data_IF_662361430399
#
_entry.id   IF_662361430399
#
_cell.length_a   1.000
_cell.length_b   1.000
_cell.length_c   1.000
_cell.angle_alpha   90.00
_cell.angle_beta   90.00
_cell.angle_gamma   90.00
#
_symmetry.space_group_name_H-M   'P 1'
#
loop_
_entity.id
_entity.type
_entity.pdbx_description
1 polymer ?
#
# COMPACT_ATOMS: atom_id res chain seq x y z
N UNK A 1 29.90 -14.97 -0.91
CA UNK A 1 29.34 -15.31 -1.86
C UNK A 1 28.12 -15.40 -2.63
N UNK A 2 27.02 -14.86 -1.58
CA UNK A 2 26.11 -14.76 -1.46
C UNK A 2 25.13 -13.53 -1.72
N UNK A 3 25.16 -12.28 -1.40
CA UNK A 3 25.26 -11.13 -1.74
C UNK A 3 25.11 -10.76 -2.88
N UNK A 4 25.91 -11.51 -4.08
CA UNK A 4 25.92 -10.69 -5.97
C UNK A 4 24.79 -11.10 -6.26
N UNK A 5 24.32 -11.99 -6.11
CA UNK A 5 23.03 -13.25 -6.57
C UNK A 5 21.53 -12.39 -6.41
N UNK A 6 21.49 -11.79 -5.48
CA UNK A 6 20.19 -11.51 -4.28
C UNK A 6 20.09 -9.95 -4.72
N UNK A 7 21.26 -9.60 -5.26
CA UNK A 7 21.22 -8.01 -6.11
C UNK A 7 20.56 -8.17 -7.77
N UNK A 8 21.56 -9.27 -8.53
CA UNK A 8 21.15 -9.36 -9.77
C UNK A 8 19.35 -9.92 -9.81
N UNK A 9 19.39 -10.57 -8.90
CA UNK A 9 17.46 -11.06 -9.20
C UNK A 9 16.66 -9.78 -9.18
N UNK A 10 16.91 -8.49 -7.93
CA UNK A 10 16.37 -7.71 -8.16
C UNK A 10 16.07 -6.61 -9.16
N UNK A 11 17.65 -6.81 -9.80
CA UNK A 11 17.87 -5.64 -11.04
C UNK A 11 17.03 -6.12 -12.11
N UNK A 12 16.76 -7.38 -12.35
CA UNK A 12 15.82 -7.90 -13.36
C UNK A 12 14.46 -7.12 -13.06
N UNK A 13 13.99 -7.46 -11.75
CA UNK A 13 12.28 -7.45 -11.87
C UNK A 13 12.55 -6.07 -11.73
N UNK A 14 13.40 -5.07 -11.49
CA UNK A 14 13.04 -3.47 -11.60
C UNK A 14 12.67 -2.82 -12.64
N UNK A 15 13.87 -3.56 -13.43
CA UNK A 15 13.57 -2.99 -15.02
C UNK A 15 12.65 -3.50 -15.64
N UNK A 16 12.07 -4.64 -15.62
CA UNK A 16 10.70 -4.81 -15.81
C UNK A 16 9.49 -4.17 -15.45
N UNK A 17 10.00 -3.53 -14.19
CA UNK A 17 9.12 -2.97 -13.26
C UNK A 17 9.00 -1.10 -13.93
N UNK A 18 10.56 -1.12 -14.34
CA UNK A 18 9.99 0.31 -14.80
C UNK A 18 9.56 0.66 -16.21
N UNK A 19 9.36 -0.33 -17.15
CA UNK A 19 9.02 -0.29 -18.47
C UNK A 19 7.59 -0.66 -18.88
N UNK A 20 6.78 -0.90 -17.75
CA UNK A 20 5.64 -1.55 -17.64
C UNK A 20 4.76 -0.16 -17.56
N UNK A 21 3.52 -0.23 -18.35
CA UNK A 21 2.47 0.93 -17.87
C UNK A 21 1.30 0.78 -17.24
N UNK A 22 1.76 1.91 -15.84
CA UNK A 22 0.44 1.46 -14.87
C UNK A 22 -0.65 3.18 -15.37
N UNK A 23 -1.81 2.44 -14.94
CA UNK A 23 -2.82 3.44 -15.02
C UNK A 23 -3.23 3.57 -13.66
N UNK A 24 -2.53 4.70 -12.89
CA UNK A 24 -2.17 5.09 -11.86
C UNK A 24 -3.44 5.53 -11.32
N UNK A 25 -4.33 6.44 -12.07
CA UNK A 25 -5.30 6.80 -11.46
C UNK A 25 -6.57 6.27 -11.49
N UNK A 26 -6.61 4.84 -12.80
CA UNK A 26 -7.84 3.95 -12.00
C UNK A 26 -7.49 3.16 -11.33
N UNK A 27 -6.25 2.58 -10.77
CA UNK A 27 -5.63 1.95 -9.72
C UNK A 27 -5.99 2.05 -8.68
N UNK A 28 -6.47 3.89 -8.24
CA UNK A 28 -6.52 4.00 -6.71
C UNK A 28 -7.72 4.03 -6.88
N UNK A 29 -8.23 5.15 -7.65
CA UNK A 29 -9.67 5.91 -8.17
C UNK A 29 -10.75 4.99 -8.01
N UNK A 30 -10.22 3.78 -8.82
CA UNK A 30 -11.32 3.34 -9.52
C UNK A 30 -11.41 1.74 -8.91
N UNK A 31 -10.09 1.10 -9.00
CA UNK A 31 -10.19 -0.58 -9.01
C UNK A 31 -9.62 -0.65 -7.24
N UNK A 32 -9.17 0.02 -6.87
CA UNK A 32 -8.99 0.63 -5.25
C UNK A 32 -7.96 -0.60 -4.96
N UNK A 33 -6.62 -0.14 -3.99
CA UNK A 33 -6.06 -1.02 -3.30
C UNK A 33 -6.11 -1.16 -1.92
N UNK A 34 -5.70 -2.48 -1.65
CA UNK A 34 -5.28 -2.83 0.25
C UNK A 34 -3.79 -2.65 0.49
N UNK A 35 -3.68 -2.00 1.53
CA UNK A 35 -2.78 -1.51 2.02
C UNK A 35 -2.83 -2.67 3.47
N UNK A 36 -1.64 -2.88 3.52
CA UNK A 36 -1.50 -4.08 4.49
C UNK A 36 -0.23 -3.92 5.49
N UNK A 37 0.11 -4.45 6.52
CA UNK A 37 1.07 -3.90 7.41
C UNK A 37 0.82 -4.83 8.92
N UNK A 38 2.34 -5.63 9.30
CA UNK A 38 2.50 -6.59 10.36
C UNK A 38 2.88 -7.58 9.72
N UNK A 39 3.19 -8.78 10.67
CA UNK A 39 3.51 -10.14 10.21
C UNK A 39 2.32 -11.37 9.39
N UNK A 40 2.44 -12.56 8.97
CA UNK A 40 1.05 -13.31 9.13
C UNK A 40 0.28 -13.07 10.17
N UNK A 41 0.87 -13.59 11.43
CA UNK A 41 0.38 -13.90 12.76
C UNK A 41 -0.24 -13.16 13.38
N UNK A 42 0.13 -11.71 12.93
CA UNK A 42 0.15 -10.47 13.29
C UNK A 42 -0.29 -8.94 11.97
N UNK A 43 -1.18 -8.78 11.38
CA UNK A 43 -1.15 -7.88 10.53
C UNK A 43 -3.04 -7.40 10.54
N UNK A 44 -2.72 -5.98 10.21
CA UNK A 44 -4.03 -5.64 9.55
C UNK A 44 -4.14 -5.27 7.96
N UNK A 45 -5.02 -4.78 7.57
CA UNK A 45 -5.16 -3.98 6.26
C UNK A 45 -6.27 -3.40 6.23
N UNK A 46 -6.15 -2.45 5.04
CA UNK A 46 -7.29 -1.52 4.83
C UNK A 46 -7.54 -0.88 3.36
N UNK A 47 -9.18 -1.58 2.75
CA UNK A 47 -8.82 -0.59 1.41
C UNK A 47 -8.48 0.79 1.23
N UNK A 48 -7.94 1.36 0.15
CA UNK A 48 -7.46 3.00 0.04
C UNK A 48 -7.67 2.94 -1.42
N UNK A 49 -8.08 4.43 -1.59
CA UNK A 49 -8.72 4.79 -2.77
C UNK A 49 -7.60 5.82 -3.49
N UNK A 50 -6.75 6.69 -2.24
CA UNK A 50 -5.48 7.23 -2.96
C UNK A 50 -4.31 6.96 -2.42
N UNK A 51 -3.93 7.04 -3.28
CA UNK A 51 -2.55 6.87 -3.74
C UNK A 51 -1.78 7.31 -5.04
N UNK A 52 -0.15 6.58 -5.10
CA UNK A 52 0.91 7.45 -6.44
C UNK A 52 2.13 6.62 -6.44
N UNK A 53 2.28 6.77 -7.60
CA UNK A 53 3.54 6.06 -8.09
C UNK A 53 4.48 7.17 -8.48
N UNK A 54 6.04 6.47 -8.20
CA UNK A 54 6.76 7.70 -8.75
C UNK A 54 8.13 7.30 -8.03
N UNK A 55 9.15 8.43 -8.00
CA UNK A 55 10.18 8.15 -8.13
C UNK A 55 10.75 9.64 -7.57
N UNK A 56 11.48 9.08 -5.75
CA UNK A 56 12.02 9.79 -4.90
C UNK A 56 13.88 9.92 -4.51
N UNK A 57 14.35 10.40 -4.12
CA UNK A 57 15.53 10.75 -2.96
C UNK A 57 16.39 9.48 -4.07
N UNK A 58 16.50 10.02 -5.05
CA UNK A 58 18.10 9.29 -6.15
C UNK A 58 18.69 10.91 -6.47
N UNK A 59 20.03 10.23 -6.88
CA UNK A 59 20.66 11.28 -8.08
C UNK A 59 20.72 10.67 -9.04
N UNK A 60 20.30 12.14 -10.07
CA UNK A 60 20.29 11.62 -11.30
C UNK A 60 19.29 10.72 -12.01
N UNK A 61 19.76 9.15 -12.49
CA UNK A 61 18.81 8.64 -12.79
C UNK A 61 18.39 7.24 -12.28
N UNK A 62 18.72 7.53 -10.75
CA UNK A 62 18.91 6.45 -9.84
C UNK A 62 17.53 6.33 -8.62
N UNK A 63 16.98 7.72 -8.84
CA UNK A 63 15.77 7.62 -8.06
C UNK A 63 14.98 6.18 -7.84
N UNK A 64 14.71 6.30 -6.53
CA UNK A 64 14.21 4.88 -6.08
C UNK A 64 12.76 5.46 -6.03
N UNK A 65 12.21 3.74 -6.52
CA UNK A 65 11.13 3.97 -7.37
C UNK A 65 10.06 3.80 -5.73
N UNK A 66 8.78 4.24 -5.92
CA UNK A 66 8.09 4.82 -4.57
C UNK A 66 6.16 4.26 -5.07
N UNK A 67 5.87 4.09 -3.73
CA UNK A 67 4.16 4.23 -3.80
C UNK A 67 4.16 4.98 -2.34
N UNK A 68 3.66 6.20 -2.90
CA UNK A 68 2.78 6.76 -1.73
C UNK A 68 1.20 6.27 -1.41
N UNK A 69 1.12 5.86 -0.03
CA UNK A 69 -0.97 5.91 0.01
C UNK A 69 -1.13 6.47 1.65
N UNK A 70 -2.41 6.68 1.38
CA UNK A 70 -2.81 7.71 2.30
C UNK A 70 -3.95 7.05 2.98
N UNK A 71 -3.67 7.19 4.52
CA UNK A 71 -4.79 6.43 5.52
C UNK A 71 -5.19 6.99 6.52
N UNK A 72 -6.50 7.15 6.85
CA UNK A 72 -7.10 7.42 7.66
C UNK A 72 -6.78 7.55 8.73
N UNK A 73 -6.57 8.25 10.23
CA UNK A 73 -5.80 7.65 11.57
C UNK A 73 -6.85 7.00 12.22
N UNK A 74 -8.32 7.04 11.93
CA UNK A 74 -9.45 6.47 12.58
C UNK A 74 -9.19 5.02 11.93
N UNK A 75 -8.23 4.17 10.92
CA UNK A 75 -8.38 3.08 10.35
C UNK A 75 -7.41 2.49 11.65
N UNK A 76 -7.56 1.10 12.36
CA UNK A 76 -6.67 0.27 12.58
C UNK A 76 -5.24 0.30 12.28
N UNK A 77 -5.60 -0.09 11.16
CA UNK A 77 -4.46 -0.15 9.80
C UNK A 77 -3.17 0.91 10.09
N UNK A 78 -3.92 1.75 10.09
CA UNK A 78 -2.84 3.03 10.35
C UNK A 78 -1.82 2.49 11.63
N UNK A 79 -2.55 2.26 12.68
CA UNK A 79 -1.21 1.90 14.00
C UNK A 79 -0.10 0.94 13.05
N UNK A 80 -0.99 -0.51 12.74
CA UNK A 80 0.00 -1.38 11.89
C UNK A 80 1.26 -0.63 11.17
N UNK A 81 0.79 0.56 10.42
CA UNK A 81 1.74 0.70 8.83
C UNK A 81 2.86 1.51 10.18
N UNK A 82 2.21 2.32 10.84
CA UNK A 82 3.15 3.16 11.96
C UNK A 82 3.93 2.30 12.75
N UNK A 83 3.86 1.41 12.93
CA UNK A 83 4.48 0.23 14.12
C UNK A 83 5.37 -0.39 12.81
N UNK A 84 5.35 -0.71 11.84
CA UNK A 84 6.19 -1.91 11.01
C UNK A 84 7.08 -1.09 10.15
N UNK A 85 8.42 -1.53 9.18
CA UNK A 85 9.12 -0.78 8.49
C UNK A 85 8.68 -1.59 7.39
N UNK A 86 7.82 -2.35 6.94
CA UNK A 86 7.71 -2.75 5.65
C UNK A 86 5.70 -2.86 5.39
N UNK A 87 5.29 -2.66 4.12
CA UNK A 87 3.66 -2.39 4.44
C UNK A 87 3.77 -3.24 2.52
N UNK A 88 2.88 -3.84 2.39
CA UNK A 88 2.02 -4.09 1.18
C UNK A 88 0.78 -3.23 -0.01
N UNK A 89 1.13 -3.17 -0.99
CA UNK A 89 -0.45 -2.15 -1.28
C UNK A 89 -0.44 -4.18 -2.44
N UNK A 90 -1.72 -4.33 -2.47
CA UNK A 90 -2.12 -5.09 -3.78
C UNK A 90 -3.33 -4.80 -3.77
N UNK A 91 -3.16 -5.28 -5.60
CA UNK A 91 -4.86 -4.87 -6.45
C UNK A 91 -5.10 -6.06 -7.22
N UNK A 92 -6.31 -6.17 -7.22
CA UNK A 92 -7.40 -7.19 -7.47
C UNK A 92 -8.14 -6.86 -8.40
N UNK A 93 -8.92 -8.23 -8.82
CA UNK A 93 -9.62 -8.29 -10.25
C UNK A 93 -10.73 -7.66 -9.06
N UNK A 94 -12.11 -7.15 -10.55
CA UNK A 94 -13.29 -6.82 -9.86
C UNK A 94 -14.11 -7.57 -9.27
N UNK A 95 -14.18 -9.30 -9.55
CA UNK A 95 -14.72 -10.26 -8.42
C UNK A 95 -14.14 -10.17 -7.09
N UNK A 96 -13.16 -9.44 -6.99
CA UNK A 96 -12.85 -9.20 -5.19
C UNK A 96 -13.58 -7.48 -4.61
N UNK A 97 -14.20 -6.90 -5.33
CA UNK A 97 -14.90 -5.54 -4.69
C UNK A 97 -16.06 -5.44 -3.95
N UNK A 98 -16.32 -6.93 -3.41
CA UNK A 98 -17.34 -6.75 -1.89
C UNK A 98 -16.20 -7.12 -1.13
N UNK A 99 -14.99 -7.79 -1.34
CA UNK A 99 -13.99 -8.39 -0.39
C UNK A 99 -13.32 -6.88 0.49
N UNK A 100 -13.04 -6.11 -0.50
CA UNK A 100 -12.23 -4.50 -0.80
C UNK A 100 -13.32 -3.84 0.29
N UNK A 101 -14.45 -3.54 -0.22
CA UNK A 101 -15.58 -3.16 0.59
C UNK A 101 -15.62 -3.46 2.01
N UNK A 102 -15.31 -4.68 2.16
CA UNK A 102 -15.59 -5.60 3.36
C UNK A 102 -14.25 -4.95 4.53
N UNK A 103 -12.76 -4.78 3.68
CA UNK A 103 -12.16 -4.55 4.42
C UNK A 103 -12.13 -2.80 4.53
N UNK A 104 -12.23 -2.16 3.87
CA UNK A 104 -12.52 -0.76 3.32
C UNK A 104 -13.54 -0.38 4.75
N UNK A 105 -14.48 -1.06 5.20
CA UNK A 105 -15.83 -0.59 6.17
C UNK A 105 -15.45 -1.17 7.47
N UNK A 106 -15.29 -2.36 7.80
CA UNK A 106 -15.15 -3.00 8.68
C UNK A 106 -13.28 -2.96 9.37
N UNK A 107 -13.30 -2.94 10.85
CA UNK A 107 -12.57 -2.92 11.59
C UNK A 107 -12.13 -3.75 12.45
N UNK A 108 -10.85 -4.25 12.60
CA UNK A 108 -9.92 -5.49 12.85
C UNK A 108 -10.16 -5.40 14.29
N UNK A 109 -10.25 -4.39 15.32
CA UNK A 109 -10.81 -3.97 16.48
C UNK A 109 -11.75 -4.63 17.23
N UNK A 110 -13.17 -4.84 16.39
CA UNK A 110 -14.41 -5.10 16.14
C UNK A 110 -14.58 -6.50 15.79
N UNK A 111 -13.71 -6.91 14.64
CA UNK A 111 -14.02 -8.51 14.15
C UNK A 111 -12.77 -8.89 13.74
N UNK A 112 -12.48 -10.49 13.23
CA UNK A 112 -12.02 -10.57 12.08
C UNK A 112 -12.27 -10.40 10.59
N UNK A 113 -11.81 -8.96 10.50
CA UNK A 113 -12.48 -8.36 9.10
C UNK A 113 -11.93 -9.52 7.83
N UNK A 114 -11.10 -10.30 7.87
CA UNK A 114 -10.61 -11.19 6.86
C UNK A 114 -10.78 -12.37 7.07
N UNK A 115 -11.46 -12.67 7.57
CA UNK A 115 -12.73 -14.09 7.57
C UNK A 115 -13.66 -13.73 7.62
N UNK A 116 -14.35 -12.97 6.90
CA UNK A 116 -15.09 -12.36 6.27
C UNK A 116 -15.12 -11.96 4.75
N UNK A 117 -13.68 -12.32 4.24
CA UNK A 117 -13.69 -12.48 2.91
C UNK A 117 -12.69 -13.38 2.31
N UNK A 118 -12.85 -14.05 0.63
CA UNK A 118 -12.64 -14.57 0.20
C UNK A 118 -10.88 -14.70 0.32
N UNK A 119 -10.04 -13.63 0.51
CA UNK A 119 -8.88 -13.39 0.42
C UNK A 119 -7.77 -14.37 1.24
N UNK A 120 -7.37 -14.51 0.41
CA UNK A 120 -6.01 -16.05 1.37
C UNK A 120 -4.89 -14.79 1.98
N UNK A 121 -4.06 -14.55 3.18
CA UNK A 121 -3.24 -14.29 3.47
C UNK A 121 -1.55 -14.85 3.40
N UNK A 122 -0.80 -14.42 2.92
CA UNK A 122 0.51 -15.55 3.02
C UNK A 122 1.54 -14.84 3.14
N UNK A 123 2.33 -15.31 4.07
CA UNK A 123 3.64 -14.53 4.01
C UNK A 123 4.67 -14.14 3.16
N UNK A 124 4.99 -13.11 2.75
CA UNK A 124 6.77 -12.84 1.81
C UNK A 124 7.55 -11.88 2.22
N UNK A 125 8.37 -12.49 2.65
CA UNK A 125 9.80 -11.55 3.27
C UNK A 125 9.16 -11.34 4.75
N UNK A 126 9.07 -10.01 4.58
CA UNK A 126 8.73 -9.25 6.07
C UNK A 126 7.19 -8.72 6.37
N UNK A 127 6.36 -9.09 4.88
CA UNK A 127 5.13 -8.63 3.83
C UNK A 127 4.44 -9.47 4.39
N UNK A 128 2.85 -9.38 4.19
CA UNK A 128 1.97 -10.01 4.05
C UNK A 128 1.12 -9.68 2.67
N UNK A 129 0.95 -10.92 1.75
CA UNK A 129 0.35 -10.56 0.17
C UNK A 129 -0.76 -11.32 0.86
N UNK A 130 -1.42 -11.38 -0.66
CA UNK A 130 -2.68 -12.18 -0.85
C UNK A 130 -2.53 -13.11 -1.86
N UNK A 131 -2.89 -13.96 -2.55
CA UNK A 131 -3.01 -15.09 -3.38
C UNK A 131 -3.86 -14.46 -4.38
N UNK A 132 -4.97 -14.19 -4.55
CA UNK A 132 -5.49 -13.53 -4.90
C UNK A 132 -6.01 -12.34 -5.83
N UNK A 133 -4.34 -11.54 -5.53
CA UNK A 133 -4.13 -10.33 -5.73
C UNK A 133 -3.62 -10.72 -7.44
N UNK A 134 -3.52 -10.05 -8.31
CA UNK A 134 -2.86 -9.60 -9.66
C UNK A 134 -1.75 -8.81 -9.43
N UNK A 135 -1.15 -7.57 -8.61
CA UNK A 135 -0.76 -6.78 -8.30
C UNK A 135 -0.20 -6.56 -7.26
N UNK A 136 1.17 -6.51 -6.37
CA UNK A 136 1.32 -6.44 -5.14
C UNK A 136 2.51 -6.06 -5.69
N UNK A 137 2.88 -4.49 -4.54
CA UNK A 137 4.21 -3.47 -4.34
C UNK A 137 4.40 -4.05 -2.79
N UNK A 138 5.64 -4.88 -2.76
CA UNK A 138 5.87 -4.75 -1.38
C UNK A 138 7.33 -3.62 -1.06
N UNK A 139 6.77 -3.14 -0.08
CA UNK A 139 7.63 -1.39 0.34
C UNK A 139 8.11 -1.74 1.45
N UNK A 140 9.34 -1.16 1.38
CA UNK A 140 10.23 -0.57 2.47
C UNK A 140 10.03 0.71 2.74
N UNK A 141 8.95 1.13 4.20
CA UNK A 141 8.94 2.29 4.59
C UNK A 141 9.83 3.47 5.19
N UNK A 142 9.95 4.41 3.79
CA UNK A 142 11.28 5.71 3.92
C UNK A 142 10.48 6.55 5.08
N UNK A 143 8.99 7.26 5.08
CA UNK A 143 9.02 8.28 5.57
C UNK A 143 7.44 7.91 5.57
N UNK A 144 6.97 8.68 7.08
CA UNK A 144 5.48 9.06 6.99
C UNK A 144 5.16 10.20 7.93
N UNK A 145 4.09 10.78 7.50
CA UNK A 145 3.73 12.22 8.20
C UNK A 145 2.56 12.29 7.95
N UNK A 146 1.61 12.72 9.25
CA UNK A 146 0.02 13.16 8.87
C UNK A 146 0.39 14.78 8.21
N UNK A 147 -1.08 15.00 7.47
CA UNK A 147 -1.22 16.26 6.70
C UNK A 147 -1.00 17.49 7.71
N UNK A 148 -0.30 18.24 7.64
CA UNK A 148 -0.71 19.40 8.35
C UNK A 148 -1.69 20.36 8.15
N UNK A 149 -3.11 20.50 8.66
CA UNK A 149 -4.14 21.07 8.52
C UNK A 149 -4.22 22.10 7.89
N UNK A 150 -3.20 22.98 8.27
CA UNK A 150 -2.69 24.52 7.84
C UNK A 150 -2.02 24.70 6.58
N UNK A 151 -1.86 23.49 6.44
CA UNK A 151 -1.75 23.53 4.75
C UNK A 151 -2.26 22.84 3.82
N UNK A 152 -3.30 23.02 4.15
CA UNK A 152 -4.42 22.04 3.70
C UNK A 152 -5.56 23.30 2.50
N UNK A 153 -5.51 23.07 1.31
CA UNK A 153 -6.50 24.09 1.03
C UNK A 153 -7.91 24.80 1.54
N UNK A 154 -8.35 25.40 1.63
CA UNK A 154 -9.44 25.48 2.58
C UNK A 154 -10.95 24.83 2.08
N UNK A 155 -11.06 24.94 0.48
CA UNK A 155 -11.99 24.15 0.30
C UNK A 155 -11.98 22.20 0.72
N UNK A 156 -10.71 21.92 0.05
CA UNK A 156 -10.97 20.37 0.57
C UNK A 156 -10.69 20.33 1.86
N UNK A 157 -10.08 20.84 2.86
CA UNK A 157 -10.66 20.93 4.33
C UNK A 157 -11.79 20.86 4.95
N UNK A 158 -12.60 21.10 4.21
CA UNK A 158 -14.21 21.56 4.86
C UNK A 158 -14.81 20.51 3.46
N UNK A 159 -14.58 20.09 2.57
CA UNK A 159 -15.31 18.90 1.89
C UNK A 159 -14.53 17.88 2.48
N UNK A 160 -13.06 17.37 2.94
CA UNK A 160 -12.59 15.99 3.50
C UNK A 160 -12.40 15.92 4.72
N UNK A 161 -12.09 16.73 5.52
CA UNK A 161 -11.63 16.82 6.84
C UNK A 161 -12.54 17.76 7.84
N UNK A 162 -14.17 18.34 7.35
CA UNK A 162 -14.98 18.77 8.73
C UNK A 162 -15.21 18.29 9.65
N UNK A 163 -15.30 16.11 9.27
CA UNK A 163 -15.91 15.83 10.50
C UNK A 163 -14.57 14.91 10.70
N UNK A 164 -13.37 14.60 10.25
CA UNK A 164 -12.50 13.71 10.60
C UNK A 164 -11.09 14.29 10.52
N UNK A 165 -9.83 13.54 10.99
CA UNK A 165 -8.51 14.09 11.07
C UNK A 165 -8.05 13.76 9.34
N UNK A 166 -7.43 14.68 9.13
CA UNK A 166 -6.29 14.65 8.13
C UNK A 166 -5.46 12.96 7.83
N UNK A 167 -5.17 12.87 6.77
CA UNK A 167 -4.67 11.34 6.38
C UNK A 167 -3.10 11.56 6.93
N UNK A 168 -2.58 10.08 7.44
CA UNK A 168 -1.16 9.99 7.45
C UNK A 168 -0.98 9.94 5.94
N UNK A 169 0.09 10.04 5.58
CA UNK A 169 0.60 9.67 4.15
C UNK A 169 1.94 8.90 4.66
N UNK A 170 2.18 8.22 3.96
CA UNK A 170 3.11 6.71 3.61
C UNK A 170 3.83 6.73 2.84
N UNK A 171 5.28 6.81 2.50
CA UNK A 171 6.06 6.83 1.23
C UNK A 171 6.80 5.37 1.80
N UNK A 172 6.77 4.63 0.54
CA UNK A 172 7.19 3.03 0.59
C UNK A 172 8.48 3.24 -0.56
N UNK A 173 9.50 2.95 -0.42
CA UNK A 173 10.11 2.33 -1.58
C UNK A 173 9.93 0.72 -1.76
N UNK A 174 9.64 1.05 -2.97
CA UNK A 174 9.04 -0.83 -3.74
C UNK A 174 10.30 -1.58 -3.80
N UNK A 175 10.34 -2.43 -2.85
CA UNK A 175 11.68 -3.30 -3.40
C UNK A 175 10.94 -4.75 -3.96
N UNK A 176 9.77 -5.44 -3.71
CA UNK A 176 9.57 -6.12 -4.76
C UNK A 176 8.24 -5.73 -5.27
N UNK A 177 8.14 -6.52 -6.37
CA UNK A 177 6.91 -6.03 -7.21
C UNK A 177 6.29 -8.13 -7.56
N UNK A 178 5.34 -7.94 -6.94
CA UNK A 178 4.42 -9.35 -7.58
C UNK A 178 3.39 -9.28 -8.70
N UNK A 179 3.18 -10.07 -9.78
CA UNK A 179 2.68 -9.03 -11.05
C UNK A 179 2.32 -10.32 -11.95
N UNK A 180 0.99 -10.80 -11.89
CA UNK A 180 0.13 -11.86 -12.45
C UNK A 180 -0.64 -11.04 -13.48
N UNK A 181 -0.73 -10.20 -13.89
CA UNK A 181 -1.25 -9.03 -14.89
C UNK A 181 -0.52 -9.80 -16.41
#
# INVERSE_FOLDING_TARGET
>A
MENGDFLKRNEGLFMEFRDRQYEVFNMFDKQWALATAGTLEDFDGCTIGWGSLGSLWGSRSDGRLIVTIYVNPLRYTSEYLLKNDCFTVSFFEENYRRDLLTLGTKSKRDCDKFAMTSLTPERHGQGVVFSEANLTFICRKLYWEQFNPDHIDPEVAREIYSDRPPHYQFIGEITEVLDKR
#
